data_IF_327863691878
#
_entry.id   IF_327863691878
#
_cell.length_a   1.000
_cell.length_b   1.000
_cell.length_c   1.000
_cell.angle_alpha   90.00
_cell.angle_beta   90.00
_cell.angle_gamma   90.00
#
_symmetry.space_group_name_H-M   'P 1'
#
loop_
_entity.id
_entity.type
_entity.pdbx_description
1 polymer ?
#
# COMPACT_ATOMS: atom_id res chain seq x y z
N UNK A 1 9.72 3.46 -1.05
CA UNK A 1 8.58 3.96 -0.47
C UNK A 1 8.70 4.90 0.30
N UNK A 2 8.21 6.30 0.44
CA UNK A 2 8.26 7.18 1.44
C UNK A 2 7.88 7.07 2.71
N UNK A 3 8.02 7.63 3.66
CA UNK A 3 7.71 7.63 5.29
C UNK A 3 6.36 7.85 5.02
N UNK A 4 5.41 8.51 4.74
CA UNK A 4 4.11 8.06 4.42
C UNK A 4 3.12 6.82 4.30
N UNK A 5 3.90 6.68 2.98
CA UNK A 5 3.28 5.04 2.46
C UNK A 5 3.56 4.09 3.25
N UNK A 6 4.80 4.25 3.77
CA UNK A 6 5.02 3.29 4.71
C UNK A 6 4.27 3.10 6.41
N UNK A 7 3.83 4.11 6.90
CA UNK A 7 2.52 4.70 7.68
C UNK A 7 1.65 3.91 6.96
N UNK A 8 1.07 4.23 6.02
CA UNK A 8 -0.43 4.24 5.44
C UNK A 8 -0.19 2.27 5.63
N UNK A 9 1.03 1.99 4.83
CA UNK A 9 1.17 0.45 4.65
C UNK A 9 1.20 -0.37 6.14
N UNK A 10 1.67 -0.03 7.09
CA UNK A 10 1.58 -0.70 8.59
C UNK A 10 0.39 -0.36 8.92
N UNK A 11 -0.04 1.28 8.92
CA UNK A 11 -1.79 0.94 9.59
C UNK A 11 -2.31 0.24 9.17
N UNK A 12 -2.78 0.26 7.85
CA UNK A 12 -3.52 -0.76 7.39
C UNK A 12 -3.24 -2.09 7.66
N UNK A 13 -1.82 -2.53 7.76
CA UNK A 13 -1.77 -4.28 8.24
C UNK A 13 -2.17 -4.30 9.59
N UNK A 14 -1.82 -3.68 10.39
CA UNK A 14 -2.75 -3.52 11.83
C UNK A 14 -4.15 -3.27 12.30
N UNK A 15 -4.57 -2.91 10.93
CA UNK A 15 -5.84 -2.81 11.15
C UNK A 15 -6.34 -4.00 10.71
N UNK A 16 -5.93 -4.25 9.51
CA UNK A 16 -6.45 -5.91 8.92
C UNK A 16 -6.27 -6.97 9.84
N UNK A 17 -4.73 -7.27 10.69
CA UNK A 17 -4.55 -8.36 11.57
C UNK A 17 -5.31 -7.74 13.20
N UNK A 18 -5.68 -6.24 13.39
CA UNK A 18 -7.11 -6.17 14.28
C UNK A 18 -7.96 -6.98 14.15
N UNK A 19 -8.47 -6.50 12.99
CA UNK A 19 -10.24 -7.05 12.84
C UNK A 19 -9.63 -8.34 12.77
N UNK A 20 -8.84 -9.61 12.60
CA UNK A 20 -9.00 -10.38 12.18
C UNK A 20 -8.80 -11.52 14.40
N UNK A 21 -7.97 -10.79 14.93
CA UNK A 21 -7.70 -10.93 16.04
C UNK A 21 -8.64 -10.11 17.09
N UNK A 22 -9.50 -9.49 16.96
CA UNK A 22 -10.73 -9.06 17.44
C UNK A 22 -12.15 -10.10 17.14
N UNK A 23 -11.74 -10.01 16.10
CA UNK A 23 -12.99 -11.60 16.00
C UNK A 23 -12.94 -13.13 16.31
N UNK A 24 -11.42 -13.16 16.24
CA UNK A 24 -11.50 -14.33 16.81
C UNK A 24 -12.00 -14.36 18.60
N UNK A 25 -11.02 -13.12 19.03
CA UNK A 25 -11.16 -13.13 20.36
C UNK A 25 -13.14 -12.48 20.57
N UNK A 26 -14.13 -12.83 20.19
CA UNK A 26 -15.60 -12.83 20.26
C UNK A 26 -15.66 -11.07 20.76
N UNK A 27 -14.48 -10.26 20.50
CA UNK A 27 -15.03 -8.88 20.62
C UNK A 27 -15.70 -7.92 20.13
N UNK A 28 -15.74 -8.53 18.41
CA UNK A 28 -16.31 -7.63 17.69
C UNK A 28 -17.33 -8.72 16.70
N UNK A 29 -18.33 -8.22 15.84
CA UNK A 29 -19.41 -9.15 15.63
C UNK A 29 -18.72 -9.37 14.25
N UNK A 30 -19.18 -9.88 13.09
CA UNK A 30 -19.14 -10.85 11.97
C UNK A 30 -19.02 -9.26 11.02
N UNK A 31 -20.06 -8.68 11.12
CA UNK A 31 -20.02 -7.39 10.31
C UNK A 31 -19.11 -6.57 10.47
N UNK A 32 -18.77 -5.99 11.90
CA UNK A 32 -18.06 -5.24 12.23
C UNK A 32 -16.44 -5.65 11.72
N UNK A 33 -15.57 -6.62 11.88
CA UNK A 33 -14.60 -7.48 11.04
C UNK A 33 -14.80 -7.15 9.97
N UNK A 34 -16.19 -7.64 9.32
CA UNK A 34 -16.36 -7.16 8.32
C UNK A 34 -16.20 -6.09 7.18
N UNK A 35 -16.29 -4.75 8.05
CA UNK A 35 -15.97 -3.68 7.98
C UNK A 35 -14.75 -2.87 8.05
N UNK A 36 -14.19 -3.39 9.08
CA UNK A 36 -12.66 -3.16 9.52
C UNK A 36 -12.03 -3.82 8.59
N UNK A 37 -11.87 -5.20 8.23
CA UNK A 37 -11.41 -5.51 6.83
C UNK A 37 -11.25 -4.75 5.19
N UNK A 38 -12.82 -4.60 5.04
CA UNK A 38 -12.42 -3.71 3.58
C UNK A 38 -12.03 -2.21 3.63
N UNK A 39 -12.52 -1.71 5.25
CA UNK A 39 -11.72 -0.39 5.19
C UNK A 39 -10.05 -0.26 5.65
N UNK A 40 -9.20 -1.25 6.05
CA UNK A 40 -8.23 -1.73 5.89
C UNK A 40 -7.54 -2.33 4.52
N UNK A 41 -7.77 -2.65 4.09
CA UNK A 41 -7.78 -2.88 2.44
C UNK A 41 -7.98 -2.42 1.54
N UNK A 42 -9.20 -0.83 1.86
CA UNK A 42 -9.17 0.15 0.85
C UNK A 42 -7.70 1.25 1.21
N UNK A 43 -7.58 1.36 2.34
CA UNK A 43 -6.64 2.04 3.07
C UNK A 43 -4.75 1.61 1.94
N UNK A 44 -4.78 0.13 2.09
CA UNK A 44 -3.93 -0.97 1.47
C UNK A 44 -3.61 -0.57 0.12
N UNK A 45 -4.76 -0.32 -0.61
CA UNK A 45 -5.14 -0.21 -1.86
C UNK A 45 -4.45 0.88 -2.47
N UNK A 46 -4.97 1.95 -1.43
CA UNK A 46 -4.63 3.44 -1.81
C UNK A 46 -2.85 3.06 -1.69
N UNK A 47 -2.58 3.29 -0.78
CA UNK A 47 -1.00 3.52 -0.46
C UNK A 47 -0.36 2.56 -1.28
N UNK A 48 -0.40 1.35 -1.95
CA UNK A 48 0.28 0.58 -2.75
C UNK A 48 -0.02 1.44 -4.12
N UNK A 49 -1.16 2.01 -4.16
CA UNK A 49 -1.42 2.60 -5.95
C UNK A 49 -0.36 3.96 -6.25
N UNK A 50 -0.72 4.22 -4.95
CA UNK A 50 0.75 5.37 -4.88
C UNK A 50 2.04 5.27 -4.99
N UNK A 51 2.10 4.23 -4.11
CA UNK A 51 3.78 3.38 -4.63
C UNK A 51 4.11 3.50 -5.78
N UNK A 52 2.94 2.55 -6.25
CA UNK A 52 3.02 2.25 -7.40
C UNK A 52 3.33 3.08 -8.83
N UNK A 53 2.59 4.32 -8.66
CA UNK A 53 2.61 5.59 -9.33
C UNK A 53 3.75 5.63 -9.63
N UNK A 54 4.43 6.11 -8.34
CA UNK A 54 5.88 6.35 -7.96
C UNK A 54 6.92 5.68 -8.77
N UNK A 55 6.81 4.37 -8.32
CA UNK A 55 8.01 3.78 -8.86
C UNK A 55 7.76 3.51 -10.54
N UNK A 56 6.72 3.92 -10.99
CA UNK A 56 6.36 3.57 -12.79
C UNK A 56 7.08 4.87 -13.16
N UNK A 57 7.25 6.25 -12.48
CA UNK A 57 7.78 7.63 -12.42
C UNK A 57 9.14 7.47 -12.81
N UNK A 58 10.15 6.76 -11.77
CA UNK A 58 11.20 6.80 -11.60
C UNK A 58 11.97 5.82 -12.99
N UNK A 59 10.80 4.62 -13.25
CA UNK A 59 11.14 3.69 -14.46
C UNK A 59 11.78 4.68 -15.59
N UNK A 60 10.74 5.28 -15.79
CA UNK A 60 10.28 5.69 -16.83
C UNK A 60 11.37 7.28 -17.08
N UNK A 61 12.19 7.59 -16.15
CA UNK A 61 12.80 8.84 -15.66
C UNK A 61 14.37 8.19 -16.27
N UNK A 62 14.41 6.80 -15.59
CA UNK A 62 15.74 5.87 -15.68
C UNK A 62 16.17 5.30 -16.93
N UNK A 63 14.80 4.50 -17.86
CA UNK A 63 14.51 4.41 -19.53
C UNK A 63 15.16 6.22 -20.14
N UNK A 64 14.47 7.09 -19.70
CA UNK A 64 14.93 8.19 -20.37
C UNK A 64 16.75 8.01 -20.56
N UNK A 65 16.71 8.50 -19.73
CA UNK A 65 18.20 8.68 -19.02
C UNK A 65 19.28 7.24 -19.80
N UNK A 66 18.84 5.87 -19.76
CA UNK A 66 19.64 5.13 -20.11
C UNK A 66 19.85 5.61 -22.15
N UNK A 67 18.62 6.36 -22.62
CA UNK A 67 18.06 6.27 -24.01
C UNK A 67 19.27 7.48 -24.49
N UNK A 68 19.32 8.49 -23.16
CA UNK A 68 20.01 9.50 -23.62
C UNK A 68 21.57 9.40 -23.65
N UNK A 69 22.40 8.17 -22.62
CA UNK A 69 23.78 8.00 -22.73
C UNK A 69 23.97 7.30 -24.23
N UNK A 70 23.46 6.18 -24.19
CA UNK A 70 22.89 5.50 -25.93
C UNK A 70 23.44 5.92 -26.79
N UNK A 71 22.73 7.12 -26.83
CA UNK A 71 22.74 8.59 -28.46
C UNK A 71 23.57 9.33 -28.04
N UNK A 72 24.78 9.46 -27.18
CA UNK A 72 25.96 10.14 -27.41
C UNK A 72 27.28 9.34 -27.25
N UNK A 73 26.91 8.25 -27.55
CA UNK A 73 28.23 6.89 -27.88
C UNK A 73 27.55 7.08 -29.29
#
# INVERSE_FOLDING_TARGET
MNAYEKTFYYASMAMLYAAVVLHIVHIIGASQAVMMLTSGMALFGIANHRHMRRLKQRVQELEAEVRRLHATE
#
